data_IF_699981464537
#
_entry.id   IF_699981464537
#
_cell.length_a   1.000
_cell.length_b   1.000
_cell.length_c   1.000
_cell.angle_alpha   90.00
_cell.angle_beta   90.00
_cell.angle_gamma   90.00
#
_symmetry.space_group_name_H-M   'P 1'
#
loop_
_entity.id
_entity.type
_entity.pdbx_description
1 polymer ?
#
# COMPACT_ATOMS: atom_id res chain seq x y z
N UNK A 1 -0.29 9.07 -9.31
CA UNK A 1 0.70 8.49 -7.88
C UNK A 1 1.52 9.62 -7.62
N UNK A 2 1.36 9.97 -6.35
CA UNK A 2 2.53 10.42 -5.91
C UNK A 2 2.74 10.12 -4.23
N UNK A 3 3.71 9.66 -4.09
CA UNK A 3 4.10 8.97 -2.40
C UNK A 3 4.72 10.03 -1.96
N UNK A 4 4.61 10.62 -0.52
CA UNK A 4 5.26 11.26 0.17
C UNK A 4 5.13 10.75 1.99
N UNK A 5 6.78 10.58 1.98
CA UNK A 5 7.40 10.24 3.16
C UNK A 5 7.49 11.29 4.18
N UNK A 6 6.81 10.84 5.45
CA UNK A 6 6.87 11.58 6.88
C UNK A 6 7.83 10.59 7.95
N UNK A 7 8.74 10.62 7.55
CA UNK A 7 9.76 9.77 8.61
C UNK A 7 9.60 8.31 8.92
N UNK A 8 8.73 7.85 9.36
CA UNK A 8 8.36 6.53 9.48
C UNK A 8 6.65 6.43 8.53
N UNK A 9 6.00 7.72 8.56
CA UNK A 9 4.66 7.43 7.94
C UNK A 9 4.63 7.38 6.35
N UNK A 10 3.78 6.62 5.54
CA UNK A 10 4.25 7.06 4.10
C UNK A 10 2.53 7.44 3.86
N UNK A 11 2.53 8.75 3.15
CA UNK A 11 1.00 9.21 2.35
C UNK A 11 1.43 8.60 0.69
N UNK A 12 0.22 8.26 0.28
CA UNK A 12 0.16 7.91 -1.26
C UNK A 12 -1.05 8.93 -1.33
N UNK A 13 -1.02 9.60 -2.79
CA UNK A 13 -1.83 10.38 -3.20
C UNK A 13 -2.08 10.24 -4.83
N UNK A 14 -3.59 10.40 -5.52
CA UNK A 14 -3.55 10.47 -6.93
C UNK A 14 -3.99 9.28 -7.45
N UNK A 15 -4.52 8.75 -6.56
CA UNK A 15 -4.80 6.94 -6.66
C UNK A 15 -6.75 6.94 -6.09
N UNK A 16 -7.07 8.10 -5.63
CA UNK A 16 -8.56 8.04 -4.91
C UNK A 16 -10.27 7.49 -5.72
N UNK A 17 -9.54 7.73 -7.42
CA UNK A 17 -10.42 6.91 -8.68
C UNK A 17 -10.25 5.44 -8.38
N UNK A 18 -8.94 5.43 -8.13
CA UNK A 18 -8.77 3.89 -8.21
C UNK A 18 -9.21 2.84 -7.23
N UNK A 19 -9.07 4.10 -5.74
CA UNK A 19 -9.86 3.39 -4.57
C UNK A 19 -11.00 3.05 -4.61
N UNK A 20 -11.57 4.21 -4.94
CA UNK A 20 -13.10 4.14 -5.30
C UNK A 20 -13.88 3.07 -5.97
N UNK A 21 -13.09 2.84 -7.43
CA UNK A 21 -13.32 1.74 -8.28
C UNK A 21 -13.11 0.25 -7.53
N UNK A 22 -12.08 0.33 -6.85
CA UNK A 22 -11.79 -0.94 -5.67
C UNK A 22 -13.02 -1.32 -5.16
N UNK A 23 -13.45 -0.52 -4.75
CA UNK A 23 -14.67 -0.45 -3.68
C UNK A 23 -14.76 -1.50 -2.73
N UNK A 24 -13.80 -1.47 -1.86
CA UNK A 24 -13.22 -3.07 -1.37
C UNK A 24 -12.21 -1.72 0.20
N UNK A 25 -12.31 -1.80 1.47
CA UNK A 25 -11.48 -2.06 2.10
C UNK A 25 -10.64 -3.33 2.14
N UNK A 26 -9.50 -3.26 2.40
CA UNK A 26 -8.51 -3.99 2.21
C UNK A 26 -7.51 -3.91 3.17
N UNK A 27 -7.36 -5.13 4.31
CA UNK A 27 -6.83 -4.67 5.42
C UNK A 27 -4.91 -5.54 4.95
N UNK A 28 -4.32 -4.90 5.51
CA UNK A 28 -2.59 -5.20 5.06
C UNK A 28 -2.32 -6.40 5.65
N UNK A 29 -2.75 -7.72 5.04
CA UNK A 29 -2.44 -9.16 5.28
C UNK A 29 -0.76 -9.08 5.74
N UNK A 30 0.00 -9.50 6.91
CA UNK A 30 1.30 -9.67 7.32
C UNK A 30 1.52 -10.05 6.18
N UNK A 31 3.03 -10.09 5.56
CA UNK A 31 3.65 -11.18 4.46
C UNK A 31 4.24 -12.71 4.96
N UNK A 32 3.67 -13.11 4.13
CA UNK A 32 4.06 -14.98 4.55
C UNK A 32 5.48 -14.80 4.51
N UNK A 33 6.31 -15.75 5.47
CA UNK A 33 7.84 -15.78 5.81
C UNK A 33 8.18 -16.52 4.19
N UNK A 34 9.06 -15.56 3.52
CA UNK A 34 9.57 -16.26 2.35
C UNK A 34 8.71 -14.88 1.15
N UNK A 35 7.82 -14.77 1.24
CA UNK A 35 6.62 -13.77 0.46
C UNK A 35 8.02 -12.00 -0.12
N UNK A 36 8.06 -12.31 -1.21
CA UNK A 36 8.69 -11.13 -1.72
C UNK A 36 7.55 -9.53 -1.57
N UNK A 37 8.82 -8.45 -0.72
CA UNK A 37 8.36 -7.64 -0.51
C UNK A 37 7.86 -6.86 -1.66
N UNK A 38 6.85 -5.97 -1.36
CA UNK A 38 6.34 -5.52 -3.12
C UNK A 38 6.95 -3.76 -2.93
N UNK A 39 7.59 -3.74 -4.44
CA UNK A 39 8.57 -2.96 -4.56
C UNK A 39 8.04 -1.56 -4.71
N UNK A 40 8.29 -0.68 -5.03
CA UNK A 40 7.82 0.96 -5.37
C UNK A 40 7.31 0.70 -7.28
N UNK A 41 8.30 -0.30 -7.87
CA UNK A 41 8.01 -0.80 -8.92
C UNK A 41 7.03 -1.43 -9.27
N UNK A 42 6.40 -2.52 -8.47
CA UNK A 42 5.27 -2.64 -8.71
C UNK A 42 4.01 -2.09 -8.31
N UNK A 43 4.44 -1.69 -7.01
CA UNK A 43 3.19 -0.77 -6.86
C UNK A 43 3.00 0.33 -8.45
N UNK A 44 4.09 0.81 -8.49
CA UNK A 44 3.70 1.59 -10.02
C UNK A 44 3.13 1.30 -11.09
N UNK A 45 3.58 -0.10 -11.55
CA UNK A 45 3.45 -1.00 -12.52
C UNK A 45 1.44 -1.37 -12.60
N UNK A 46 1.25 -1.70 -11.26
CA UNK A 46 -0.29 -1.87 -10.92
C UNK A 46 -0.91 -0.46 -10.71
N UNK A 47 -0.78 0.56 -10.55
CA UNK A 47 -0.82 2.20 -10.56
C UNK A 47 -1.40 2.08 -11.65
N UNK A 48 -0.25 2.08 -12.74
CA UNK A 48 -0.41 2.57 -14.13
C UNK A 48 -1.59 1.50 -15.24
N UNK A 49 -1.48 0.29 -14.71
CA UNK A 49 -2.13 -0.66 -15.34
C UNK A 49 -3.71 0.08 -14.53
N UNK A 50 -4.15 0.17 -13.75
CA UNK A 50 -5.75 0.58 -13.16
C UNK A 50 -6.07 1.59 -13.69
N UNK A 51 -4.92 2.48 -13.89
CA UNK A 51 -5.11 4.01 -14.56
C UNK A 51 -5.42 3.79 -15.78
N UNK A 52 -5.16 2.94 -16.64
CA UNK A 52 -4.85 2.81 -18.12
C UNK A 52 -6.83 2.33 -18.42
N UNK A 53 -6.74 0.89 -17.81
CA UNK A 53 -8.00 -0.12 -17.97
C UNK A 53 -9.04 0.17 -17.45
N UNK A 54 -8.94 1.34 -16.18
CA UNK A 54 -10.30 1.14 -15.35
C UNK A 54 -11.02 0.30 -15.42
N UNK A 55 -10.51 -0.65 -14.86
CA UNK A 55 -11.56 -2.13 -14.38
C UNK A 55 -11.15 -2.70 -13.09
N UNK A 56 -12.49 -2.64 -12.66
CA UNK A 56 -12.32 -3.26 -10.93
C UNK A 56 -11.45 -3.86 -10.48
N UNK A 57 -11.18 -5.05 -11.51
CA UNK A 57 -10.14 -6.00 -11.09
C UNK A 57 -8.37 -5.52 -11.08
N UNK A 58 -8.43 -4.64 -12.14
CA UNK A 58 -6.71 -3.49 -11.87
C UNK A 58 -6.62 -2.90 -10.68
N UNK A 59 -7.79 -2.18 -10.26
CA UNK A 59 -7.72 -1.08 -9.09
C UNK A 59 -7.94 -2.08 -7.87
N UNK A 60 -8.08 -3.42 -7.74
CA UNK A 60 -7.94 -4.61 -6.59
C UNK A 60 -6.81 -4.66 -6.46
N UNK A 61 -6.15 -5.31 -7.80
CA UNK A 61 -4.71 -5.29 -8.14
C UNK A 61 -3.61 -4.55 -7.08
N UNK A 62 -3.89 -3.32 -7.62
CA UNK A 62 -3.10 -1.80 -7.03
C UNK A 62 -3.66 -2.08 -5.60
N UNK A 63 -4.46 -2.30 -5.44
CA UNK A 63 -4.96 -1.64 -3.36
C UNK A 63 -4.63 -2.68 -3.03
N UNK A 64 -3.98 -4.20 -3.33
CA UNK A 64 -3.79 -5.35 -2.66
C UNK A 64 -2.06 -5.00 -2.72
N UNK A 65 -1.08 -4.17 -3.60
CA UNK A 65 -0.22 -3.58 -3.56
C UNK A 65 0.57 -2.53 -3.08
N UNK A 66 -0.59 -1.75 -2.90
CA UNK A 66 -0.84 -0.69 -2.19
C UNK A 66 -0.58 -1.07 -0.45
N UNK A 67 -1.37 -1.67 0.04
CA UNK A 67 -1.28 -2.34 1.28
C UNK A 67 0.20 -3.15 1.60
N UNK A 68 0.36 -4.10 1.08
CA UNK A 68 1.60 -4.68 1.48
C UNK A 68 2.73 -3.78 1.33
N UNK A 69 2.46 -2.11 0.08
CA UNK A 69 3.99 -1.58 0.10
C UNK A 69 4.00 -0.56 1.39
N UNK A 70 2.90 0.10 1.53
CA UNK A 70 2.57 0.36 3.30
C UNK A 70 2.65 -0.04 4.62
N UNK A 71 2.65 -1.17 4.76
CA UNK A 71 2.68 -2.44 5.37
C UNK A 71 4.11 -2.49 5.66
N UNK A 72 4.92 -3.10 4.89
CA UNK A 72 6.36 -2.79 4.84
C UNK A 72 6.94 -1.64 5.21
N UNK A 73 6.32 -0.20 4.63
CA UNK A 73 7.70 0.88 4.85
C UNK A 73 6.64 1.64 6.42
N UNK A 74 5.38 1.80 6.82
CA UNK A 74 4.69 2.90 7.25
C UNK A 74 5.10 2.16 8.89
N UNK A 75 6.12 2.50 9.33
CA UNK A 75 6.23 2.12 10.33
C UNK A 75 5.80 2.81 11.97
N UNK A 76 4.68 3.32 11.66
CA UNK A 76 3.29 4.33 12.64
C UNK A 76 3.83 3.77 14.35
N UNK A 77 3.48 2.32 14.31
CA UNK A 77 3.94 1.72 15.54
C UNK A 77 4.81 1.17 16.09
N UNK A 78 5.87 1.13 15.29
CA UNK A 78 7.71 0.62 16.17
C UNK A 78 7.65 1.41 17.03
N UNK A 79 7.29 2.49 17.37
CA UNK A 79 7.49 3.40 18.36
C UNK A 79 6.22 3.48 19.45
N UNK A 80 5.18 2.59 19.06
CA UNK A 80 4.49 2.22 20.30
C UNK A 80 4.78 0.72 20.68
N UNK A 81 5.05 0.06 20.20
CA UNK A 81 6.06 -1.41 20.77
C UNK A 81 7.24 -1.31 21.07
N UNK A 82 8.07 -0.01 21.32
CA UNK A 82 9.79 -0.04 21.96
C UNK A 82 8.99 0.92 23.26
N UNK A 83 7.42 1.67 23.41
CA UNK A 83 7.16 2.17 24.07
C UNK A 83 6.64 1.66 25.65
N UNK A 84 6.78 0.13 26.02
CA UNK A 84 6.13 -0.38 27.47
C UNK A 84 7.15 -1.76 27.77
N UNK A 85 8.06 -1.03 28.46
CA UNK A 85 8.30 -1.46 29.21
C UNK A 85 9.20 -1.30 30.77
N UNK A 86 8.66 -0.21 31.39
CA UNK A 86 9.38 -0.22 32.51
C UNK A 86 9.56 -1.17 33.86
#
# INVERSE_FOLDING_TARGET
>A
MQIKYHGQHITITGDEDILQRAGIELNPSPLRKGELPTTYKELRYFYERAYRTKTKNDAILYVIALENYVSQNDHRDENKRKGQVY
#
